data_IF_358849154411
#
_entry.id   IF_358849154411
#
_cell.length_a   1.000
_cell.length_b   1.000
_cell.length_c   1.000
_cell.angle_alpha   90.00
_cell.angle_beta   90.00
_cell.angle_gamma   90.00
#
_symmetry.space_group_name_H-M   'P 1'
#
loop_
_entity.id
_entity.type
_entity.pdbx_description
1 polymer ?
#
# COMPACT_ATOMS: atom_id res chain seq x y z
N UNK A 1 -17.80 13.45 17.50
CA UNK A 1 -18.08 12.32 15.93
C UNK A 1 -18.85 11.17 17.00
N UNK A 2 -20.08 10.56 16.23
CA UNK A 2 -20.78 9.68 17.03
C UNK A 2 -19.71 8.34 17.24
N UNK A 3 -19.81 7.86 18.39
CA UNK A 3 -18.90 6.59 19.09
C UNK A 3 -19.05 5.64 17.57
N UNK A 4 -20.73 5.41 17.66
CA UNK A 4 -21.09 4.16 16.89
C UNK A 4 -20.46 4.38 15.37
N UNK A 5 -20.24 5.91 14.49
CA UNK A 5 -19.88 6.02 13.52
C UNK A 5 -18.04 5.94 13.25
N UNK A 6 -17.28 6.21 14.20
CA UNK A 6 -16.05 5.75 14.49
C UNK A 6 -15.73 4.02 14.71
N UNK A 7 -16.82 3.38 15.77
CA UNK A 7 -16.48 2.08 15.02
C UNK A 7 -16.68 1.65 13.89
N UNK A 8 -17.56 2.10 13.37
CA UNK A 8 -17.95 2.02 11.72
C UNK A 8 -16.94 1.54 10.95
N UNK A 9 -16.33 3.51 10.81
CA UNK A 9 -15.11 3.68 10.15
C UNK A 9 -14.11 2.88 10.49
N UNK A 10 -13.69 1.66 11.06
CA UNK A 10 -12.65 0.86 11.88
C UNK A 10 -12.98 -0.53 10.97
N UNK A 11 -13.92 -0.88 11.37
CA UNK A 11 -14.69 -2.02 10.82
C UNK A 11 -14.95 -2.55 9.18
N UNK A 12 -15.41 -1.50 8.84
CA UNK A 12 -15.40 -1.73 7.42
C UNK A 12 -14.11 -1.82 6.74
N UNK A 13 -13.02 -1.20 6.81
CA UNK A 13 -11.83 -1.82 5.82
C UNK A 13 -11.42 -3.45 6.73
N UNK A 14 -11.39 -3.30 7.80
CA UNK A 14 -11.31 -5.08 8.03
C UNK A 14 -12.09 -6.18 7.39
N UNK A 15 -13.94 -5.61 7.11
CA UNK A 15 -14.40 -6.29 6.70
C UNK A 15 -14.31 -6.78 5.63
N UNK A 16 -13.87 -5.40 4.60
CA UNK A 16 -13.80 -5.63 3.53
C UNK A 16 -12.78 -6.60 3.02
N UNK A 17 -11.51 -6.25 3.87
CA UNK A 17 -10.41 -7.23 3.90
C UNK A 17 -10.27 -8.71 3.66
N UNK A 18 -11.68 -9.41 4.70
CA UNK A 18 -12.06 -10.08 4.92
C UNK A 18 -12.75 -11.19 3.54
N UNK A 19 -13.55 -10.20 2.98
CA UNK A 19 -14.61 -10.58 1.75
C UNK A 19 -13.55 -10.75 0.89
N UNK A 20 -12.87 -9.75 0.61
CA UNK A 20 -11.75 -9.82 -0.41
C UNK A 20 -11.01 -11.57 -1.00
N UNK A 21 -10.69 -11.58 0.81
CA UNK A 21 -9.87 -12.82 0.65
C UNK A 21 -10.70 -14.06 0.54
N UNK A 22 -11.92 -14.20 1.34
CA UNK A 22 -12.54 -14.95 1.15
C UNK A 22 -13.00 -15.55 -0.53
N UNK A 23 -13.64 -14.30 -0.97
CA UNK A 23 -13.87 -13.95 -2.24
C UNK A 23 -12.93 -14.64 -3.39
N UNK A 24 -11.65 -13.63 -3.38
CA UNK A 24 -10.27 -13.88 -3.90
C UNK A 24 -10.37 -15.56 -4.12
N UNK A 25 -10.36 -16.17 -2.78
CA UNK A 25 -9.80 -18.09 -2.32
C UNK A 25 -11.09 -18.57 -3.46
N UNK A 26 -12.72 -18.10 -3.25
CA UNK A 26 -13.59 -18.92 -3.85
C UNK A 26 -13.44 -18.68 -5.30
N UNK A 27 -12.97 -17.64 -5.94
CA UNK A 27 -13.27 -17.28 -7.29
C UNK A 27 -12.01 -18.20 -7.74
N UNK A 28 -10.75 -17.78 -7.13
CA UNK A 28 -9.74 -18.84 -7.29
C UNK A 28 -9.79 -20.65 -7.27
N UNK A 29 -10.41 -21.25 -6.68
CA UNK A 29 -10.87 -22.36 -6.22
C UNK A 29 -11.83 -23.45 -7.24
N UNK A 30 -12.77 -22.27 -7.98
CA UNK A 30 -13.78 -22.52 -8.57
C UNK A 30 -13.49 -22.13 -9.95
N UNK A 31 -12.24 -21.68 -10.13
CA UNK A 31 -12.07 -20.93 -11.49
C UNK A 31 -11.61 -22.17 -12.44
N UNK A 32 -12.73 -22.03 -13.30
CA UNK A 32 -12.28 -23.50 -14.59
C UNK A 32 -11.64 -22.75 -15.88
N UNK A 33 -11.04 -21.30 -15.48
CA UNK A 33 -10.45 -21.16 -17.05
C UNK A 33 -9.48 -19.91 -16.28
N UNK A 34 -8.21 -19.90 -17.18
CA UNK A 34 -6.54 -18.70 -16.70
C UNK A 34 -7.04 -17.61 -16.15
N UNK A 35 -7.85 -16.90 -16.63
CA UNK A 35 -8.30 -15.72 -16.05
C UNK A 35 -9.07 -15.79 -15.12
N UNK A 36 -10.32 -16.23 -14.55
CA UNK A 36 -10.76 -16.59 -13.27
C UNK A 36 -9.91 -17.13 -12.16
N UNK A 37 -8.95 -17.55 -12.35
CA UNK A 37 -7.37 -18.24 -11.64
C UNK A 37 -6.98 -16.94 -11.22
N UNK A 38 -6.25 -16.40 -12.34
CA UNK A 38 -5.68 -14.60 -12.04
C UNK A 38 -6.20 -14.08 -11.29
N UNK A 39 -7.83 -13.59 -11.78
CA UNK A 39 -8.67 -12.78 -11.04
C UNK A 39 -8.66 -12.92 -9.28
N UNK A 40 -9.03 -14.55 -9.52
CA UNK A 40 -9.09 -14.67 -7.90
C UNK A 40 -8.14 -14.26 -7.15
N UNK A 41 -6.64 -14.69 -7.62
CA UNK A 41 -5.42 -14.11 -6.97
C UNK A 41 -5.23 -13.09 -6.91
N UNK A 42 -5.75 -11.73 -7.69
CA UNK A 42 -5.61 -10.29 -7.29
C UNK A 42 -6.65 -10.11 -6.76
N UNK A 43 -7.28 -10.23 -6.81
CA UNK A 43 -8.70 -10.44 -5.93
C UNK A 43 -8.27 -10.87 -4.14
N UNK A 44 -7.42 -12.10 -3.92
CA UNK A 44 -7.36 -12.30 -2.79
C UNK A 44 -5.82 -10.94 -2.57
N UNK A 45 -4.80 -10.82 -2.85
CA UNK A 45 -3.80 -9.95 -3.10
C UNK A 45 -4.65 -8.61 -2.34
N UNK A 46 -5.54 -7.67 -3.17
CA UNK A 46 -6.61 -6.78 -2.39
C UNK A 46 -6.66 -6.84 -1.38
N UNK A 47 -7.05 -8.24 -0.68
CA UNK A 47 -7.58 -8.12 0.67
C UNK A 47 -6.55 -8.30 1.42
N UNK A 48 -5.29 -8.73 1.20
CA UNK A 48 -4.11 -8.60 1.74
C UNK A 48 -3.82 -7.14 2.14
N UNK A 49 -3.60 -6.09 1.11
CA UNK A 49 -3.79 -4.64 1.10
C UNK A 49 -4.52 -4.13 1.88
N UNK A 50 -6.15 -4.68 1.72
CA UNK A 50 -7.33 -3.80 2.83
C UNK A 50 -7.33 -4.28 4.12
N UNK A 51 -6.66 -5.35 4.40
CA UNK A 51 -6.50 -5.91 5.67
C UNK A 51 -4.89 -4.78 6.56
N UNK A 52 -3.47 -4.61 5.06
CA UNK A 52 -3.07 -3.46 5.89
C UNK A 52 -3.62 -2.28 6.05
N UNK A 53 -4.13 -1.93 5.23
CA UNK A 53 -4.67 -0.73 5.30
C UNK A 53 -5.38 -0.29 6.61
N UNK A 54 -6.34 -1.39 7.27
CA UNK A 54 -7.54 -1.86 8.10
C UNK A 54 -6.07 -1.13 9.07
N UNK A 55 -5.34 -2.05 9.55
CA UNK A 55 -4.24 -1.68 10.88
C UNK A 55 -4.09 -0.05 10.92
N UNK A 56 -3.50 0.33 9.73
CA UNK A 56 -2.97 1.58 9.66
C UNK A 56 -4.20 2.83 10.13
N UNK A 57 -5.25 2.99 9.63
CA UNK A 57 -6.40 3.16 9.93
C UNK A 57 -6.75 2.87 11.56
N UNK A 58 -6.61 2.44 12.25
CA UNK A 58 -6.90 1.82 13.40
C UNK A 58 -5.79 2.37 14.57
N UNK A 59 -4.15 2.29 13.76
CA UNK A 59 -3.20 3.02 14.61
C UNK A 59 -3.18 4.49 14.39
N UNK A 60 -4.06 5.00 12.73
CA UNK A 60 -3.87 6.57 13.05
C UNK A 60 -4.84 7.65 13.93
N UNK A 61 -6.44 6.76 14.11
CA UNK A 61 -7.37 7.13 15.05
C UNK A 61 -6.76 7.86 16.07
N UNK A 62 -5.60 7.32 16.75
CA UNK A 62 -5.17 7.82 17.98
C UNK A 62 -4.36 8.77 17.56
N UNK A 63 -3.64 9.18 16.36
CA UNK A 63 -2.59 10.07 15.85
C UNK A 63 -3.36 11.99 15.84
N UNK A 64 -5.12 11.35 15.13
CA UNK A 64 -5.13 12.43 14.60
C UNK A 64 -5.63 13.76 15.48
N UNK A 65 -5.65 13.48 16.91
CA UNK A 65 -6.58 14.45 18.23
C UNK A 65 -5.30 15.46 18.67
N UNK A 66 -4.24 15.58 18.45
CA UNK A 66 -3.37 16.79 19.12
C UNK A 66 -3.70 17.84 18.21
N UNK A 67 -4.04 19.00 19.44
CA UNK A 67 -3.71 20.75 18.88
C UNK A 67 -2.78 20.92 18.79
N UNK A 68 -2.17 21.64 18.18
CA UNK A 68 -0.87 22.07 17.86
C UNK A 68 -0.43 22.92 19.08
N UNK A 69 -1.14 23.27 19.98
CA UNK A 69 -0.81 24.28 21.14
C UNK A 69 -0.29 23.29 22.49
N UNK A 70 -0.18 21.94 23.02
CA UNK A 70 0.22 21.19 23.31
C UNK A 70 1.85 21.64 23.37
N UNK A 71 2.10 21.80 24.53
CA UNK A 71 3.95 21.96 24.87
C UNK A 71 4.56 20.47 24.65
N UNK A 72 3.51 19.47 24.92
CA UNK A 72 4.08 18.27 24.62
C UNK A 72 3.97 17.75 22.64
N UNK A 73 5.16 17.54 22.06
CA UNK A 73 5.29 17.42 20.55
C UNK A 73 3.72 16.81 20.19
N UNK A 74 3.77 16.80 18.67
CA UNK A 74 2.95 16.02 18.06
C UNK A 74 3.26 14.21 18.44
N UNK A 75 2.21 13.56 19.66
CA UNK A 75 2.33 12.27 19.65
C UNK A 75 2.66 11.74 20.69
N UNK A 76 2.86 12.63 21.65
CA UNK A 76 2.94 12.63 23.28
C UNK A 76 1.66 12.30 23.62
N UNK A 77 0.81 11.47 24.10
CA UNK A 77 -0.31 11.42 25.19
C UNK A 77 -0.25 10.00 25.65
N UNK A 78 0.59 10.00 27.17
CA UNK A 78 0.88 8.91 27.76
C UNK A 78 -0.26 8.01 27.94
N UNK A 79 -1.90 8.38 28.44
CA UNK A 79 -3.01 7.88 28.30
C UNK A 79 -3.43 7.26 27.17
N UNK A 80 -2.59 7.70 25.85
CA UNK A 80 -3.39 7.09 24.43
C UNK A 80 -2.68 5.87 24.11
N UNK A 81 -1.48 5.05 24.31
CA UNK A 81 -0.85 4.49 24.54
C UNK A 81 -1.71 3.06 24.04
N UNK A 82 -1.20 2.14 23.02
CA UNK A 82 -1.62 1.13 22.83
C UNK A 82 -1.47 0.02 23.63
N UNK A 83 -2.19 -1.45 24.10
CA UNK A 83 -2.02 -2.06 25.00
C UNK A 83 -0.93 -2.75 24.43
N UNK A 84 -0.01 -3.73 24.71
CA UNK A 84 1.07 -4.52 24.32
C UNK A 84 0.59 -5.85 23.27
N UNK A 85 -0.74 -6.21 23.85
CA UNK A 85 -1.06 -7.39 22.85
C UNK A 85 -1.70 -6.53 21.30
N UNK A 86 -2.12 -4.96 21.80
CA UNK A 86 -2.95 -4.62 20.61
C UNK A 86 -1.28 -4.34 19.71
N UNK A 87 -0.31 -3.64 20.02
CA UNK A 87 0.83 -3.05 19.36
C UNK A 87 1.14 -4.86 18.61
N UNK A 88 1.14 -5.77 19.09
CA UNK A 88 1.48 -6.82 18.08
C UNK A 88 0.50 -7.12 17.22
N UNK A 89 -0.52 -7.08 17.64
CA UNK A 89 -2.06 -7.38 16.28
C UNK A 89 -1.51 -6.10 15.49
N UNK A 90 -1.16 -4.96 15.35
CA UNK A 90 -0.90 -4.08 14.67
C UNK A 90 0.46 -4.33 13.79
N UNK A 91 1.24 -4.84 14.20
CA UNK A 91 2.27 -5.47 13.40
C UNK A 91 2.17 -6.74 12.96
N UNK A 92 1.64 -7.64 13.27
CA UNK A 92 1.73 -9.10 13.21
C UNK A 92 0.13 -9.07 11.41
N UNK A 93 -0.29 -8.45 11.71
CA UNK A 93 -1.19 -8.33 9.78
C UNK A 93 -0.59 -8.02 9.21
N UNK A 94 0.20 -7.18 8.86
CA UNK A 94 0.92 -6.35 7.77
C UNK A 94 1.88 -7.40 7.29
N UNK A 95 2.67 -7.60 8.83
CA UNK A 95 3.68 -8.85 8.40
C UNK A 95 3.02 -9.79 7.47
N UNK A 96 2.61 -10.76 7.99
CA UNK A 96 1.77 -12.17 7.88
C UNK A 96 1.54 -11.52 6.34
N UNK A 97 0.87 -10.51 6.15
CA UNK A 97 0.23 -10.13 4.88
C UNK A 97 1.47 -9.81 3.86
N UNK A 98 2.61 -9.21 4.37
CA UNK A 98 3.44 -9.24 3.32
C UNK A 98 4.48 -11.08 3.43
N UNK A 99 4.32 -11.56 3.97
CA UNK A 99 5.06 -12.47 3.61
C UNK A 99 4.16 -13.66 2.99
N UNK A 100 2.65 -13.89 3.33
CA UNK A 100 1.93 -14.40 2.51
C UNK A 100 1.77 -13.88 0.73
N UNK A 101 2.24 -12.67 0.42
CA UNK A 101 1.95 -12.42 -0.57
C UNK A 101 3.37 -12.57 -1.54
N UNK A 102 4.65 -12.32 -0.78
CA UNK A 102 5.94 -12.45 -1.31
C UNK A 102 6.16 -13.54 -1.33
N UNK A 103 6.11 -14.74 -0.50
CA UNK A 103 6.29 -15.95 -0.28
C UNK A 103 5.35 -16.99 -1.13
N UNK A 104 4.24 -16.92 -1.17
CA UNK A 104 3.49 -17.41 -1.84
C UNK A 104 3.51 -17.03 -3.54
N UNK A 105 3.49 -16.43 -3.66
CA UNK A 105 3.35 -15.08 -5.12
C UNK A 105 4.95 -15.82 -5.84
N UNK A 106 6.04 -16.15 -5.03
CA UNK A 106 7.46 -16.34 -5.31
C UNK A 106 7.20 -17.94 -5.48
N UNK A 107 6.28 -18.51 -4.96
CA UNK A 107 5.87 -20.28 -5.26
C UNK A 107 5.22 -20.37 -6.11
N UNK A 108 4.23 -19.70 -6.34
CA UNK A 108 3.44 -19.59 -7.91
C UNK A 108 4.14 -19.55 -9.14
N UNK A 109 5.13 -18.08 -9.00
CA UNK A 109 5.44 -18.21 -10.53
C UNK A 109 6.69 -19.38 -10.75
N UNK A 110 6.86 -20.32 -9.63
CA UNK A 110 7.72 -21.07 -9.94
C UNK A 110 7.36 -22.73 -10.66
N UNK A 111 6.23 -22.45 -10.55
CA UNK A 111 5.00 -23.49 -11.23
C UNK A 111 5.62 -23.64 -12.56
N UNK A 112 5.65 -22.54 -13.86
CA UNK A 112 5.86 -22.45 -15.34
C UNK A 112 4.46 -22.33 -15.70
N UNK A 113 3.31 -22.04 -15.45
CA UNK A 113 2.27 -22.12 -15.87
C UNK A 113 1.66 -21.05 -16.37
N UNK A 114 1.40 -20.87 -17.27
CA UNK A 114 1.02 -19.17 -17.87
C UNK A 114 -0.09 -18.31 -16.56
N UNK A 115 -1.10 -19.16 -15.88
CA UNK A 115 -1.83 -18.42 -15.35
C UNK A 115 -1.38 -17.71 -14.25
N UNK A 116 -0.35 -18.85 -13.64
CA UNK A 116 0.82 -19.28 -12.38
C UNK A 116 1.42 -17.72 -12.16
N UNK A 117 2.19 -17.51 -13.61
CA UNK A 117 3.03 -16.99 -13.79
C UNK A 117 2.61 -15.82 -13.37
N UNK A 118 1.75 -15.09 -14.07
CA UNK A 118 0.70 -13.70 -13.76
C UNK A 118 0.51 -13.51 -12.41
N UNK A 119 -0.27 -14.69 -12.20
CA UNK A 119 -0.79 -14.36 -10.64
C UNK A 119 0.21 -14.34 -9.56
N UNK A 120 1.38 -15.14 -9.97
CA UNK A 120 2.97 -15.33 -8.77
C UNK A 120 3.21 -13.46 -8.19
N UNK A 121 3.60 -13.07 -9.47
CA UNK A 121 4.71 -11.95 -9.89
C UNK A 121 3.32 -10.68 -9.32
N UNK A 122 2.24 -10.19 -9.95
CA UNK A 122 1.36 -9.77 -9.21
C UNK A 122 0.77 -9.73 -7.49
N UNK A 123 1.05 -11.14 -7.23
CA UNK A 123 0.97 -11.04 -5.59
C UNK A 123 2.45 -10.87 -4.55
N UNK A 124 3.41 -10.88 -5.29
CA UNK A 124 4.98 -10.99 -4.88
C UNK A 124 4.53 -9.48 -4.73
N UNK A 125 4.73 -8.50 -5.95
CA UNK A 125 4.46 -6.95 -5.84
C UNK A 125 3.57 -6.73 -4.52
N UNK A 126 2.49 -7.13 -4.70
CA UNK A 126 1.38 -6.90 -3.03
C UNK A 126 1.81 -7.34 -2.25
N UNK A 127 2.60 -8.53 -2.15
CA UNK A 127 3.50 -8.64 -0.93
C UNK A 127 4.59 -7.47 -0.52
N UNK A 128 5.24 -7.11 -1.20
CA UNK A 128 5.83 -5.50 -1.11
C UNK A 128 5.11 -4.49 -0.88
N UNK A 129 4.29 -4.08 -1.48
CA UNK A 129 3.16 -3.00 -1.16
C UNK A 129 2.60 -3.02 0.53
N UNK A 130 2.12 -4.23 1.04
CA UNK A 130 2.19 -4.97 2.11
C UNK A 130 3.45 -4.70 3.54
N UNK A 131 4.82 -5.23 2.39
CA UNK A 131 5.99 -4.50 3.49
C UNK A 131 5.48 -3.05 3.51
N UNK A 132 5.81 -2.22 2.84
CA UNK A 132 5.84 -1.00 2.73
C UNK A 132 5.00 0.00 3.92
N UNK A 133 3.84 -0.79 4.04
CA UNK A 133 2.89 -0.81 4.94
C UNK A 133 3.01 -0.80 6.35
N UNK A 134 3.82 -2.07 6.46
CA UNK A 134 4.58 -2.41 7.76
C UNK A 134 5.07 -0.78 8.92
N UNK A 135 6.20 -0.77 7.21
CA UNK A 135 7.01 1.04 7.35
C UNK A 135 5.79 1.69 8.17
N UNK A 136 4.23 2.35 7.88
CA UNK A 136 3.89 3.33 8.18
C UNK A 136 3.15 2.49 9.24
N UNK A 137 2.38 1.78 9.54
CA UNK A 137 2.14 1.26 10.87
C UNK A 137 3.33 1.63 11.64
N UNK A 138 4.98 1.52 11.60
CA UNK A 138 5.60 1.25 12.46
C UNK A 138 6.15 2.59 12.92
N UNK A 139 5.52 3.44 11.72
CA UNK A 139 6.15 4.74 11.96
C UNK A 139 4.99 5.63 12.83
N UNK A 140 3.85 5.57 12.37
CA UNK A 140 2.65 5.75 13.70
C UNK A 140 2.90 5.87 14.54
N UNK A 141 2.67 3.63 15.02
CA UNK A 141 2.57 3.51 16.74
C UNK A 141 3.62 3.67 17.52
N UNK A 142 4.69 3.55 16.48
CA UNK A 142 6.00 4.23 17.49
C UNK A 142 6.11 5.62 17.90
N UNK A 143 5.51 6.27 17.05
CA UNK A 143 5.52 7.41 17.73
C UNK A 143 4.41 7.70 18.94
N UNK A 144 3.17 7.12 18.73
CA UNK A 144 2.24 7.21 19.46
C UNK A 144 2.91 6.88 21.13
N UNK A 145 3.33 5.88 21.14
CA UNK A 145 4.23 5.51 22.26
C UNK A 145 5.03 5.74 22.80
N UNK A 146 5.82 7.00 21.74
CA UNK A 146 7.07 7.51 22.25
C UNK A 146 8.30 6.87 22.00
N UNK A 147 8.33 5.52 21.15
CA UNK A 147 9.54 4.72 21.15
C UNK A 147 9.84 4.79 19.54
N UNK A 148 9.47 6.13 18.82
CA UNK A 148 10.30 6.72 17.87
C UNK A 148 11.66 6.98 18.05
N UNK A 149 13.02 7.21 16.96
CA UNK A 149 13.80 7.10 17.38
C UNK A 149 14.56 8.03 15.98
N UNK A 150 15.65 8.37 16.14
CA UNK A 150 16.41 9.03 15.07
C UNK A 150 16.79 7.47 14.00
N UNK A 151 17.03 6.58 14.71
CA UNK A 151 16.71 5.56 13.73
C UNK A 151 16.31 4.85 12.82
N UNK A 152 14.84 5.19 13.56
CA UNK A 152 13.69 4.75 12.64
C UNK A 152 13.06 5.85 12.05
N UNK A 153 13.21 7.09 12.15
CA UNK A 153 13.15 8.10 10.93
C UNK A 153 14.57 7.73 9.84
N UNK A 154 15.15 7.39 9.82
CA UNK A 154 16.10 7.07 8.77
C UNK A 154 15.53 5.31 8.13
N UNK A 155 15.49 4.48 8.87
CA UNK A 155 15.18 3.32 8.53
C UNK A 155 13.56 2.87 7.61
N UNK A 156 12.84 3.86 8.19
CA UNK A 156 11.44 3.18 7.71
C UNK A 156 11.02 3.81 6.22
N UNK A 157 11.74 4.73 5.92
CA UNK A 157 11.84 5.45 4.77
C UNK A 157 12.27 4.75 3.96
N UNK A 158 13.54 4.42 4.13
CA UNK A 158 14.29 3.65 3.39
C UNK A 158 13.98 2.09 2.68
N UNK A 159 13.30 1.30 3.89
CA UNK A 159 12.57 0.25 3.67
C UNK A 159 11.38 0.69 2.43
N UNK A 160 11.15 1.47 2.69
CA UNK A 160 9.37 1.85 1.41
C UNK A 160 10.23 2.03 0.09
N UNK A 161 11.14 2.88 -0.01
CA UNK A 161 12.33 2.74 -1.40
C UNK A 161 12.68 1.78 -1.76
N UNK A 162 13.35 0.59 -0.86
CA UNK A 162 13.80 -0.34 -0.89
C UNK A 162 12.57 -1.08 -1.80
N UNK A 163 11.58 -1.47 -1.22
CA UNK A 163 10.63 -1.67 -1.99
C UNK A 163 9.66 -1.41 -3.08
N UNK A 164 9.37 -0.52 -2.87
CA UNK A 164 9.23 0.23 -4.13
C UNK A 164 10.08 0.35 -5.44
N UNK A 165 11.36 0.31 -5.05
CA UNK A 165 12.45 0.32 -6.40
C UNK A 165 12.67 -1.66 -6.99
N UNK A 166 12.43 -2.43 -5.94
CA UNK A 166 12.34 -3.60 -6.25
C UNK A 166 11.21 -4.50 -6.97
N UNK A 167 9.98 -3.57 -7.01
CA UNK A 167 9.02 -3.93 -7.58
C UNK A 167 9.10 -2.96 -8.74
N UNK A 168 9.48 -1.78 -9.01
CA UNK A 168 9.76 -1.32 -10.61
C UNK A 168 11.22 -2.15 -11.42
N UNK A 169 11.62 -2.23 -10.59
CA UNK A 169 13.35 -3.01 -11.38
C UNK A 169 12.64 -4.47 -11.80
N UNK A 170 12.18 -4.88 -11.02
CA UNK A 170 11.40 -6.65 -11.39
C UNK A 170 10.10 -6.09 -12.58
N UNK A 171 9.31 -5.60 -12.44
CA UNK A 171 8.55 -5.19 -13.34
C UNK A 171 8.97 -4.52 -14.79
N UNK A 172 10.41 -3.85 -14.60
CA UNK A 172 10.83 -3.79 -15.81
C UNK A 172 11.94 -5.22 -16.22
N UNK A 173 12.71 -5.67 -15.41
CA UNK A 173 13.42 -6.65 -15.98
C UNK A 173 12.37 -7.63 -16.71
N UNK A 174 10.97 -7.65 -16.43
CA UNK A 174 9.85 -8.89 -17.01
C UNK A 174 9.59 -8.14 -18.88
N UNK A 175 10.19 -7.16 -18.39
CA UNK A 175 9.41 -6.30 -19.95
C UNK A 175 10.72 -6.17 -20.62
N UNK A 176 11.41 -6.30 -20.22
CA UNK A 176 12.80 -5.62 -21.30
C UNK A 176 13.54 -7.01 -21.64
N UNK A 177 13.47 -8.01 -20.30
CA UNK A 177 14.76 -9.44 -20.61
C UNK A 177 14.03 -10.58 -21.09
N UNK A 178 12.72 -10.54 -20.36
CA UNK A 178 11.47 -11.73 -21.02
C UNK A 178 10.26 -10.98 -21.22
N UNK A 179 10.36 -10.56 -22.46
CA UNK A 179 9.42 -9.53 -23.08
C UNK A 179 8.28 -10.80 -23.76
N UNK A 180 6.97 -11.00 -22.94
CA UNK A 180 6.29 -11.82 -23.91
C UNK A 180 5.21 -11.80 -23.59
N UNK A 181 3.96 -11.80 -24.46
CA UNK A 181 2.18 -11.45 -24.46
C UNK A 181 1.68 -11.87 -22.77
N UNK A 182 2.54 -12.74 -21.71
CA UNK A 182 2.27 -13.20 -21.03
C UNK A 182 3.05 -12.17 -19.74
N UNK A 183 3.89 -11.81 -19.79
CA UNK A 183 4.72 -11.01 -18.91
C UNK A 183 4.21 -9.39 -18.97
N UNK A 184 3.47 -8.90 -20.26
CA UNK A 184 3.27 -7.61 -20.17
C UNK A 184 2.27 -7.36 -19.59
N UNK A 185 1.48 -8.01 -18.79
CA UNK A 185 0.60 -7.56 -17.75
C UNK A 185 1.09 -8.00 -16.42
N UNK A 186 1.53 -8.84 -15.92
CA UNK A 186 2.26 -8.47 -14.41
C UNK A 186 3.80 -7.64 -14.80
N UNK A 187 4.76 -7.52 -16.01
CA UNK A 187 5.60 -6.45 -15.80
C UNK A 187 4.80 -5.31 -15.73
N UNK A 188 3.85 -4.52 -15.85
CA UNK A 188 3.67 -2.88 -16.05
C UNK A 188 2.85 -2.89 -14.41
N UNK A 189 1.99 -3.84 -14.25
CA UNK A 189 1.48 -4.34 -12.58
C UNK A 189 2.40 -4.41 -11.73
N UNK A 190 3.71 -4.76 -11.86
CA UNK A 190 4.80 -4.41 -11.04
C UNK A 190 5.22 -2.98 -10.30
N UNK A 191 5.43 -2.55 -11.95
CA UNK A 191 5.95 -1.16 -12.41
C UNK A 191 4.63 0.38 -11.09
N UNK A 192 3.44 -0.32 -11.75
CA UNK A 192 2.46 0.34 -10.86
C UNK A 192 1.96 0.45 -9.12
N UNK A 193 2.41 -1.23 -8.76
CA UNK A 193 2.89 -1.01 -7.60
C UNK A 193 4.09 -0.17 -6.60
N UNK A 194 5.24 -0.58 -7.57
CA UNK A 194 6.19 0.45 -6.81
C UNK A 194 5.70 1.60 -6.35
N UNK A 195 5.13 2.34 -8.17
CA UNK A 195 4.74 3.50 -7.47
C UNK A 195 3.62 3.83 -5.94
N UNK A 196 2.92 2.70 -6.45
CA UNK A 196 2.05 2.75 -4.78
C UNK A 196 2.92 3.24 -3.87
N UNK A 197 4.19 2.52 -3.11
CA UNK A 197 4.63 2.45 -2.65
C UNK A 197 5.35 3.59 -2.37
N UNK A 198 5.72 4.11 -3.58
CA UNK A 198 6.42 5.86 -3.31
C UNK A 198 5.01 6.91 -3.02
N UNK A 199 3.94 6.21 -3.21
CA UNK A 199 2.98 7.03 -2.79
C UNK A 199 2.91 6.59 -1.12
N UNK A 200 2.86 5.95 -0.69
CA UNK A 200 2.78 5.05 0.74
C UNK A 200 4.23 5.93 1.66
N UNK A 201 5.83 6.00 0.88
CA UNK A 201 6.87 6.71 1.33
C UNK A 201 6.42 8.20 1.62
N UNK A 202 5.31 9.20 1.05
CA UNK A 202 4.62 10.49 1.12
C UNK A 202 4.16 10.30 2.71
N UNK A 203 4.27 9.56 3.27
CA UNK A 203 3.12 9.73 4.83
C UNK A 203 4.35 9.20 5.73
N UNK A 204 4.85 8.10 5.11
CA UNK A 204 6.04 7.90 6.15
C UNK A 204 7.05 8.70 6.46
N UNK A 205 7.60 9.36 5.33
CA UNK A 205 8.54 11.08 5.47
C UNK A 205 8.05 11.98 6.06
N UNK A 206 6.32 12.62 5.76
CA UNK A 206 6.19 13.07 6.64
C UNK A 206 5.77 12.98 8.15
N UNK A 207 5.61 11.94 8.58
CA UNK A 207 5.40 11.34 9.74
C UNK A 207 7.03 11.72 10.22
N UNK A 208 8.04 11.17 9.42
CA UNK A 208 9.52 11.18 9.92
C UNK A 208 10.04 12.89 10.05
N UNK A 209 9.52 13.97 9.14
CA UNK A 209 10.07 15.12 9.22
C UNK A 209 9.06 15.95 10.53
N UNK A 210 7.80 15.09 10.47
CA UNK A 210 7.03 16.29 11.93
C UNK A 210 6.92 16.02 12.93
N UNK A 211 8.50 14.62 12.87
CA UNK A 211 8.95 14.16 14.31
C UNK A 211 9.95 15.34 14.82
N UNK A 212 9.67 16.02 15.69
CA UNK A 212 10.22 17.47 17.00
C UNK A 212 10.89 18.08 16.33
N UNK A 213 9.91 18.46 14.80
CA UNK A 213 10.29 19.62 13.90
C UNK A 213 9.35 20.00 13.32
N UNK A 214 9.22 21.53 13.17
CA UNK A 214 8.41 22.72 13.28
C UNK A 214 8.22 22.16 11.83
N UNK A 215 6.58 22.29 11.40
CA UNK A 215 5.65 22.05 10.43
C UNK A 215 6.05 22.71 8.82
N UNK A 216 7.08 23.39 8.87
CA UNK A 216 7.08 24.52 7.76
C UNK A 216 7.76 23.83 6.22
N UNK A 217 8.46 22.73 6.79
CA UNK A 217 9.17 21.65 5.16
C UNK A 217 8.49 21.04 4.69
N UNK A 218 7.14 20.84 5.54
CA UNK A 218 6.18 19.44 5.13
C UNK A 218 5.34 19.58 4.01
N UNK A 219 5.15 20.95 3.98
CA UNK A 219 4.15 21.36 2.95
C UNK A 219 4.30 20.95 1.55
N UNK A 220 5.47 20.17 0.93
CA UNK A 220 5.67 20.10 -0.29
C UNK A 220 5.53 18.42 -0.42
N UNK A 221 5.43 17.61 0.45
CA UNK A 221 5.52 16.03 0.72
C UNK A 221 3.90 15.64 -0.20
N UNK A 222 3.01 16.43 0.26
CA UNK A 222 1.58 16.12 -0.59
C UNK A 222 1.15 15.85 -2.12
N UNK A 223 2.57 16.39 -2.67
CA UNK A 223 3.27 16.68 -4.16
C UNK A 223 3.01 15.02 -4.50
N UNK A 224 3.75 14.08 -3.80
CA UNK A 224 4.21 13.13 -4.10
C UNK A 224 3.37 11.86 -4.29
N UNK A 225 2.01 12.08 -3.97
CA UNK A 225 0.85 11.28 -4.49
C UNK A 225 0.12 11.48 -5.78
N UNK A 226 0.36 12.66 -5.61
CA UNK A 226 -0.06 13.63 -6.79
C UNK A 226 0.45 12.82 -7.92
N UNK A 227 2.06 13.40 -8.01
CA UNK A 227 2.69 13.03 -8.73
C UNK A 227 2.99 11.45 -9.27
N UNK A 228 2.63 10.54 -8.48
CA UNK A 228 2.62 9.23 -8.32
C UNK A 228 1.29 8.30 -9.28
N UNK A 229 0.25 9.03 -8.70
CA UNK A 229 -1.29 9.02 -9.35
C UNK A 229 -0.68 9.67 -10.65
N UNK A 230 -1.03 10.71 -11.02
CA UNK A 230 -0.59 11.45 -12.22
C UNK A 230 0.59 10.70 -13.22
N UNK A 231 1.48 9.71 -12.56
CA UNK A 231 2.30 8.61 -13.46
C UNK A 231 1.61 7.85 -13.93
N UNK A 232 0.82 6.74 -13.02
CA UNK A 232 -0.49 5.73 -13.65
C UNK A 232 -1.00 6.10 -14.26
N UNK A 233 -1.68 7.67 -14.18
CA UNK A 233 -2.59 7.76 -15.21
C UNK A 233 -1.79 7.93 -16.71
N UNK A 234 -0.72 8.62 -16.36
CA UNK A 234 0.30 9.09 -17.88
C UNK A 234 0.43 7.59 -18.39
N UNK A 235 1.15 6.67 -17.94
CA UNK A 235 1.29 5.01 -18.12
C UNK A 235 -0.41 4.62 -18.60
N UNK A 236 -1.11 4.95 -17.82
CA UNK A 236 -2.36 3.91 -18.73
C UNK A 236 -2.66 4.61 -19.75
N UNK A 237 -2.51 6.01 -20.32
CA UNK A 237 -3.01 6.59 -21.12
C UNK A 237 -1.69 5.88 -22.32
N UNK A 238 -1.33 5.72 -22.20
CA UNK A 238 -0.23 5.08 -23.20
C UNK A 238 -0.66 3.60 -23.59
N UNK A 239 -0.75 2.87 -22.59
CA UNK A 239 -1.09 1.84 -22.66
C UNK A 239 -2.42 1.52 -23.50
N UNK A 240 -3.64 2.16 -22.73
CA UNK A 240 -4.77 2.20 -23.87
C UNK A 240 -4.63 2.55 -25.49
N UNK A 241 -3.59 3.38 -25.51
CA UNK A 241 -3.23 3.66 -27.20
C UNK A 241 -2.47 2.51 -27.58
N UNK A 242 -1.67 1.89 -26.98
CA UNK A 242 -0.81 0.80 -27.31
C UNK A 242 -1.77 -0.74 -27.25
N UNK A 243 -2.56 -0.84 -26.83
CA UNK A 243 -4.01 -2.04 -26.61
C UNK A 243 -4.72 -1.65 -28.03
N UNK A 244 -4.92 -0.55 -28.58
CA UNK A 244 -5.57 -0.43 -29.88
C UNK A 244 -4.72 -1.10 -31.03
N UNK A 245 -3.57 -1.70 -30.56
CA UNK A 245 -2.42 -2.30 -31.82
C UNK A 245 -2.48 -3.96 -31.30
N UNK A 246 -2.57 -3.77 -29.88
CA UNK A 246 -2.17 -5.32 -29.31
C UNK A 246 -2.84 -5.52 -27.93
N UNK A 247 -4.06 -6.20 -27.88
CA UNK A 247 -5.16 -6.37 -27.03
C UNK A 247 -4.51 -6.49 -25.26
N UNK A 248 -2.84 -7.55 -25.23
CA UNK A 248 -2.27 -7.83 -24.57
C UNK A 248 -2.48 -6.65 -23.39
N UNK A 249 -2.53 -5.08 -23.89
CA UNK A 249 -2.06 -4.21 -22.91
C UNK A 249 -3.57 -3.82 -22.59
N UNK A 250 -4.65 -3.89 -22.45
CA UNK A 250 -6.09 -3.72 -22.24
C UNK A 250 -5.84 -4.16 -20.82
N UNK A 251 -5.32 -5.01 -19.91
CA UNK A 251 -5.45 -5.24 -18.69
C UNK A 251 -4.90 -4.48 -18.24
N UNK A 252 -3.17 -4.62 -17.79
CA UNK A 252 -2.35 -3.41 -17.47
C UNK A 252 -3.09 -1.78 -17.43
N UNK A 253 -3.68 -1.38 -18.77
CA UNK A 253 -4.09 -0.16 -19.22
C UNK A 253 -5.01 0.22 -17.72
N UNK A 254 -6.16 -0.63 -17.47
CA UNK A 254 -7.00 -0.25 -16.74
C UNK A 254 -6.58 -0.69 -15.26
N UNK A 255 -5.71 -1.76 -14.87
CA UNK A 255 -4.45 -1.89 -13.32
C UNK A 255 -4.85 -0.20 -12.86
N UNK A 256 -3.58 0.11 -14.20
CA UNK A 256 -2.91 1.86 -13.87
C UNK A 256 -4.03 2.41 -13.75
N UNK A 257 -5.06 2.73 -14.48
CA UNK A 257 -5.73 4.00 -13.49
C UNK A 257 -6.35 3.61 -12.25
N UNK A 258 -6.71 2.17 -11.88
CA UNK A 258 -7.08 2.05 -10.47
C UNK A 258 -6.18 2.10 -9.60
N UNK A 259 -5.19 2.25 -9.49
CA UNK A 259 -3.42 2.11 -8.84
C UNK A 259 -3.25 3.47 -8.87
N UNK A 260 -3.40 4.74 -9.96
CA UNK A 260 -3.57 5.95 -9.81
C UNK A 260 -4.82 6.19 -9.33
N UNK A 261 -5.87 5.91 -8.94
CA UNK A 261 -7.16 5.89 -7.72
C UNK A 261 -6.64 5.68 -6.41
N UNK A 262 -5.65 4.63 -6.24
CA UNK A 262 -5.41 4.49 -5.01
C UNK A 262 -4.14 5.39 -4.30
N UNK A 263 -3.30 5.66 -5.46
CA UNK A 263 -1.72 7.04 -4.75
C UNK A 263 -3.20 8.51 -4.96
N UNK A 264 -4.30 8.97 -5.79
CA UNK A 264 -5.25 9.96 -5.18
C UNK A 264 -5.69 10.22 -3.99
N UNK A 265 -6.41 8.70 -3.68
CA UNK A 265 -6.67 8.50 -2.00
C UNK A 265 -5.86 8.57 -1.05
N UNK A 266 -4.39 8.21 -1.11
CA UNK A 266 -3.57 8.91 -0.46
C UNK A 266 -3.03 10.19 -0.32
N UNK A 267 -3.63 10.57 -1.27
CA UNK A 267 -3.24 12.50 -1.24
C UNK A 267 -4.51 13.54 -0.24
N UNK A 268 -5.33 12.65 -0.23
CA UNK A 268 -6.54 13.15 0.08
C UNK A 268 -6.09 12.76 1.65
N UNK A 269 -6.23 11.99 2.46
CA UNK A 269 -5.70 11.62 3.57
C UNK A 269 -4.35 12.67 4.16
N UNK A 270 -3.63 12.69 3.24
CA UNK A 270 -2.16 13.52 3.54
C UNK A 270 -2.96 15.14 3.65
N UNK A 271 -3.75 15.18 2.80
CA UNK A 271 -3.71 16.74 2.74
C UNK A 271 -5.47 16.70 3.91
N UNK A 272 -5.65 16.05 4.47
CA UNK A 272 -6.90 16.38 5.80
C UNK A 272 -6.07 16.36 6.86
N UNK A 273 -4.54 15.16 6.85
CA UNK A 273 -3.74 15.46 8.24
C UNK A 273 -2.91 17.30 8.05
N UNK A 274 -3.04 17.91 7.25
CA UNK A 274 -2.58 18.94 6.93
C UNK A 274 -3.33 19.74 7.31
N UNK A 275 -4.52 19.79 7.27
CA UNK A 275 -5.41 20.89 7.31
C UNK A 275 -5.81 20.54 8.98
N UNK A 276 -5.83 19.92 9.70
CA UNK A 276 -6.13 19.83 11.41
C UNK A 276 -5.11 20.04 11.57
N UNK A 277 -3.76 20.30 11.01
CA UNK A 277 -2.60 21.02 12.09
C UNK A 277 -2.23 22.39 12.15
N UNK A 278 -3.50 22.91 10.99
CA UNK A 278 -2.82 24.14 10.65
C UNK A 278 -4.17 25.31 11.66
N UNK A 279 -5.28 25.14 12.28
CA UNK A 279 -5.98 25.50 12.79
C UNK A 279 -5.34 25.62 14.60
#
# INVERSE_FOLDING_TARGET
MNYWISVLFRIIPLAMGAICLGYGWYIWDMGSDANTYVAGHVVFGLGLITCCVSTVALSSTKFILIPSNSKAGPGHHPDQAFSGGMVALLFAIPIICALIGIVWGIDIVRSDETPNVVAGHVLAGIGLVCASLVALVASVVRQIQNTYSEADRRFWPWLVIIMGTIDILWGLYLLIFQYSPVTIAPGFVLIGLGIVCYSILSKVLLLALVWRHPYPLAKRIPLIPVLTALTCLFIAAFLFEAATINPAYMVPARVMVGLGGICFTLFSIVSILESGTSS
#
